data_IF_033089649708
#
_entry.id   IF_033089649708
#
_cell.length_a   1.000
_cell.length_b   1.000
_cell.length_c   1.000
_cell.angle_alpha   90.00
_cell.angle_beta   90.00
_cell.angle_gamma   90.00
#
_symmetry.space_group_name_H-M   'P 1'
#
loop_
_entity.id
_entity.type
_entity.pdbx_description
1 polymer ?
#
# COMPACT_ATOMS: atom_id res chain seq x y z
N UNK A 1 10.40 5.72 -9.69
CA UNK A 1 9.81 6.28 -8.78
C UNK A 1 9.21 4.82 -8.56
N UNK A 2 9.34 4.08 -7.13
CA UNK A 2 8.22 3.04 -6.99
C UNK A 2 7.21 2.96 -6.56
N UNK A 3 6.30 2.22 -6.79
CA UNK A 3 4.70 2.32 -6.55
C UNK A 3 4.01 0.87 -6.59
N UNK A 4 3.22 0.30 -5.67
CA UNK A 4 2.76 -1.28 -5.81
C UNK A 4 1.15 -1.63 -6.15
N UNK A 5 1.14 -2.56 -6.77
CA UNK A 5 -0.08 -3.22 -7.11
C UNK A 5 -0.40 -4.12 -6.22
N UNK A 6 -1.36 -4.22 -5.73
CA UNK A 6 -1.99 -4.96 -5.09
C UNK A 6 -2.99 -5.92 -5.15
N UNK A 7 -3.01 -6.87 -5.20
CA UNK A 7 -4.23 -8.76 -5.99
C UNK A 7 -4.51 -9.08 -4.67
N UNK A 8 -6.13 -9.15 -4.53
CA UNK A 8 -6.68 -9.16 -3.20
C UNK A 8 -7.62 -10.81 -3.66
N UNK A 9 -7.51 -11.52 -2.77
CA UNK A 9 -8.06 -12.73 -3.07
C UNK A 9 -9.56 -13.03 -3.55
N UNK A 10 -10.14 -11.92 -3.55
CA UNK A 10 -11.75 -11.57 -3.79
C UNK A 10 -11.64 -11.39 -5.27
N UNK A 11 -10.28 -10.94 -6.19
CA UNK A 11 -10.28 -10.59 -7.55
C UNK A 11 -10.18 -9.54 -7.28
N UNK A 12 -10.27 -8.21 -6.44
CA UNK A 12 -9.64 -6.73 -6.81
C UNK A 12 -8.58 -6.57 -6.63
N UNK A 13 -8.26 -5.55 -7.68
CA UNK A 13 -7.07 -5.01 -8.18
C UNK A 13 -6.71 -3.57 -7.39
N UNK A 14 -5.60 -3.19 -6.66
CA UNK A 14 -5.74 -1.78 -6.18
C UNK A 14 -4.64 -1.23 -7.05
N UNK A 15 -4.52 -0.33 -7.81
CA UNK A 15 -3.48 -0.19 -8.36
C UNK A 15 -3.12 1.65 -7.90
N UNK A 16 -1.64 1.49 -7.06
CA UNK A 16 -1.47 2.61 -6.40
C UNK A 16 -1.06 4.17 -6.81
N UNK A 17 -0.86 3.14 -8.81
CA UNK A 17 -0.44 4.40 -9.79
C UNK A 17 0.77 5.71 -9.38
N UNK A 18 1.81 5.09 -8.66
CA UNK A 18 2.95 5.58 -8.07
C UNK A 18 3.11 6.74 -6.87
N UNK A 19 1.76 6.48 -6.71
CA UNK A 19 1.37 7.28 -4.96
C UNK A 19 1.82 6.44 -4.02
N UNK A 20 2.07 5.25 -3.76
CA UNK A 20 2.12 4.15 -3.05
C UNK A 20 3.93 4.73 -2.66
N UNK A 21 3.97 5.03 -1.80
CA UNK A 21 5.99 5.15 -1.80
C UNK A 21 6.24 3.85 -0.78
N UNK A 22 5.65 3.76 0.44
CA UNK A 22 5.89 2.75 1.15
C UNK A 22 4.79 2.16 1.66
N UNK A 23 5.09 1.03 2.52
CA UNK A 23 3.94 -0.12 3.31
C UNK A 23 4.76 -0.50 4.51
N UNK A 24 3.54 -0.41 5.71
CA UNK A 24 4.01 -0.61 6.94
C UNK A 24 2.53 -1.33 7.38
N UNK A 25 2.45 -2.31 8.29
CA UNK A 25 1.92 -2.13 9.75
C UNK A 25 1.23 -1.37 10.25
N UNK A 26 -0.05 -1.67 10.66
CA UNK A 26 -0.86 -0.72 10.97
C UNK A 26 -0.96 -0.93 12.47
N UNK A 27 -0.68 0.54 13.56
CA UNK A 27 0.06 0.55 14.41
C UNK A 27 -0.79 -0.46 15.29
N UNK A 28 -0.73 -1.25 16.07
CA UNK A 28 -1.30 -2.03 17.25
C UNK A 28 -1.81 -3.08 16.83
N UNK A 29 -1.40 -3.29 15.12
CA UNK A 29 -1.74 -4.94 14.76
C UNK A 29 -0.91 -5.07 13.93
N UNK A 30 -0.78 -6.82 13.69
CA UNK A 30 -0.27 -7.10 12.79
C UNK A 30 -0.73 -7.73 11.70
N UNK A 31 -2.33 -7.67 11.39
CA UNK A 31 -3.36 -7.75 10.22
C UNK A 31 -3.15 -7.02 9.33
N UNK A 32 -3.23 -6.16 9.70
CA UNK A 32 -3.53 -4.90 8.39
C UNK A 32 -2.23 -4.12 7.74
N UNK A 33 -2.14 -4.25 6.91
CA UNK A 33 -1.16 -3.55 6.10
C UNK A 33 -1.65 -2.19 5.63
N UNK A 34 -0.73 -1.33 5.87
CA UNK A 34 -1.35 0.31 5.54
C UNK A 34 -0.08 0.99 3.79
N UNK A 35 -1.08 1.06 3.16
CA UNK A 35 0.14 1.98 1.87
C UNK A 35 -0.64 3.19 1.79
N UNK A 36 0.84 3.92 1.91
CA UNK A 36 1.11 4.95 2.14
C UNK A 36 1.44 5.73 1.12
N UNK A 37 1.54 6.93 1.16
CA UNK A 37 2.54 8.23 0.34
C UNK A 37 2.96 9.23 1.06
N UNK A 38 4.00 9.51 1.08
CA UNK A 38 4.96 10.60 1.39
C UNK A 38 4.56 11.81 1.15
N UNK A 39 4.10 12.69 1.40
CA UNK A 39 3.65 14.48 1.25
C UNK A 39 5.06 14.77 0.26
N UNK A 40 4.34 15.66 -0.84
CA UNK A 40 5.90 15.82 -1.80
C UNK A 40 6.65 16.89 -1.21
N UNK A 41 6.51 17.64 0.15
CA UNK A 41 7.23 18.39 0.46
C UNK A 41 8.23 17.60 1.89
N UNK A 42 8.15 16.16 1.42
CA UNK A 42 8.70 15.07 2.85
C UNK A 42 8.07 15.49 4.10
N UNK A 43 7.04 16.46 4.50
CA UNK A 43 6.58 16.42 5.61
C UNK A 43 5.44 15.77 5.85
N UNK A 44 4.88 15.07 7.18
CA UNK A 44 3.88 13.98 7.11
C UNK A 44 3.55 13.01 5.96
N UNK A 45 2.38 12.25 6.11
CA UNK A 45 2.08 11.23 4.87
C UNK A 45 0.60 11.11 5.21
N UNK A 46 0.53 10.07 4.00
CA UNK A 46 -1.18 9.96 4.29
C UNK A 46 -1.18 8.43 3.69
N UNK A 47 -2.44 7.84 4.44
CA UNK A 47 -2.79 6.28 4.29
C UNK A 47 -3.89 6.66 2.91
N UNK A 48 -3.27 5.66 1.93
CA UNK A 48 -3.92 5.81 0.81
C UNK A 48 -5.15 4.82 0.81
N UNK A 49 -4.69 3.38 2.02
CA UNK A 49 -5.40 1.94 1.80
C UNK A 49 -5.28 1.35 2.89
N UNK A 50 -6.14 0.54 3.38
CA UNK A 50 -6.09 -0.60 4.36
C UNK A 50 -5.94 -1.61 4.27
N UNK A 51 -5.64 -2.71 4.06
CA UNK A 51 -6.24 -3.77 3.47
C UNK A 51 -5.48 -4.81 4.24
N UNK A 52 -6.83 -5.62 5.18
CA UNK A 52 -5.69 -6.58 5.53
C UNK A 52 -5.04 -7.91 4.88
N UNK A 53 -4.08 -8.49 5.83
CA UNK A 53 -3.14 -9.55 5.05
C UNK A 53 -3.88 -10.41 4.90
N UNK A 54 -5.01 -11.07 5.09
CA UNK A 54 -5.51 -12.13 5.02
C UNK A 54 -6.28 -11.81 3.46
N UNK A 55 -6.98 -10.66 3.21
CA UNK A 55 -7.11 -10.65 1.84
C UNK A 55 -6.24 -10.38 1.39
N UNK A 56 -5.07 -10.32 0.64
CA UNK A 56 -3.77 -10.04 -0.26
C UNK A 56 -3.51 -11.70 -0.96
N UNK A 57 -3.50 -11.40 -2.24
CA UNK A 57 -3.22 -12.52 -2.47
C UNK A 57 -1.46 -12.29 -2.54
N UNK A 58 -0.89 -11.36 -3.57
CA UNK A 58 0.18 -10.72 -3.56
C UNK A 58 0.58 -9.53 -3.64
N UNK A 59 1.43 -8.73 -3.44
CA UNK A 59 1.76 -7.25 -3.74
C UNK A 59 3.04 -7.63 -4.92
N UNK A 60 2.59 -6.12 -5.66
CA UNK A 60 3.63 -6.41 -6.83
C UNK A 60 4.36 -4.64 -6.72
N UNK A 61 5.56 -4.83 -6.55
CA UNK A 61 6.40 -3.28 -6.64
C UNK A 61 7.18 -3.27 -8.26
N UNK A 62 6.73 -2.14 -8.35
CA UNK A 62 6.81 -1.74 -10.13
C UNK A 62 7.52 -0.29 -10.13
N UNK A 63 8.22 -0.13 -10.60
CA UNK A 63 9.59 1.08 -10.91
C UNK A 63 9.12 1.18 -12.53
N UNK A 64 9.64 3.01 -12.47
CA UNK A 64 9.34 3.53 -13.58
C UNK A 64 10.72 3.99 -14.25
#
# INVERSE_FOLDING_TARGET
>A
MRYFVVYTKDGKIFNFDKKCSYVAVLNGTDDILCFNETASLGVGKRTLALIPKDMILYVLAKED
#
